data_IF_288045943086
#
_entry.id   IF_288045943086
#
_cell.length_a   1.000
_cell.length_b   1.000
_cell.length_c   1.000
_cell.angle_alpha   90.00
_cell.angle_beta   90.00
_cell.angle_gamma   90.00
#
_symmetry.space_group_name_H-M   'P 1'
#
loop_
_entity.id
_entity.type
_entity.pdbx_description
1 polymer ?
#
# COMPACT_ATOMS: atom_id res chain seq x y z
N UNK A 1 -47.28 40.78 -54.02
CA UNK A 1 -46.86 39.89 -53.03
C UNK A 1 -45.85 38.94 -52.49
N UNK A 2 -45.57 39.95 -51.44
CA UNK A 2 -44.07 39.08 -50.56
C UNK A 2 -44.71 37.76 -49.92
N UNK A 3 -43.86 37.08 -50.31
CA UNK A 3 -43.99 35.48 -49.42
C UNK A 3 -42.74 35.85 -48.40
N UNK A 4 -43.06 36.07 -47.18
CA UNK A 4 -42.23 36.10 -45.56
C UNK A 4 -42.24 34.49 -45.65
N UNK A 5 -40.85 33.85 -46.02
CA UNK A 5 -40.52 32.81 -45.69
C UNK A 5 -40.88 32.37 -43.92
N UNK A 6 -41.47 32.21 -43.23
CA UNK A 6 -41.98 31.97 -42.09
C UNK A 6 -40.68 30.56 -41.83
N UNK A 7 -39.65 30.82 -41.24
CA UNK A 7 -38.98 29.77 -40.64
C UNK A 7 -39.93 29.06 -39.59
N UNK A 8 -40.10 27.57 -39.56
CA UNK A 8 -40.79 26.40 -38.94
C UNK A 8 -39.94 26.82 -37.47
N UNK A 9 -40.83 27.32 -36.59
CA UNK A 9 -39.81 26.87 -35.17
C UNK A 9 -39.19 25.98 -34.96
N UNK A 10 -37.93 25.35 -34.20
CA UNK A 10 -36.99 24.25 -34.10
C UNK A 10 -37.40 23.99 -32.73
N UNK A 11 -38.42 23.25 -32.53
CA UNK A 11 -38.51 22.51 -31.25
C UNK A 11 -37.53 21.70 -30.39
N UNK A 12 -37.51 21.52 -29.26
CA UNK A 12 -36.46 20.67 -28.05
C UNK A 12 -37.24 18.99 -28.49
N UNK A 13 -35.95 18.03 -29.47
CA UNK A 13 -36.36 17.18 -29.02
C UNK A 13 -36.86 16.24 -28.18
N UNK A 14 -38.10 15.21 -28.27
CA UNK A 14 -38.38 15.11 -27.00
C UNK A 14 -38.07 13.39 -26.86
N UNK A 15 -37.13 12.91 -25.34
CA UNK A 15 -36.39 11.53 -25.48
C UNK A 15 -37.64 10.57 -24.97
N UNK A 16 -37.58 9.12 -25.95
CA UNK A 16 -38.70 8.62 -25.85
C UNK A 16 -38.18 7.26 -24.81
N UNK A 17 -36.78 6.81 -24.75
CA UNK A 17 -36.20 6.25 -23.73
C UNK A 17 -36.58 6.54 -22.29
N UNK A 18 -36.38 5.30 -21.29
CA UNK A 18 -37.66 5.78 -20.19
C UNK A 18 -36.12 6.01 -19.28
N UNK A 19 -34.93 5.18 -19.56
CA UNK A 19 -33.75 5.37 -18.93
C UNK A 19 -32.53 6.71 -18.89
N UNK A 20 -32.36 6.95 -18.13
CA UNK A 20 -31.41 8.38 -18.24
C UNK A 20 -30.18 7.70 -18.17
N UNK A 21 -29.84 6.21 -17.89
CA UNK A 21 -28.56 4.85 -18.05
C UNK A 21 -28.79 5.30 -19.61
N UNK A 22 -27.44 5.58 -20.37
CA UNK A 22 -26.90 5.34 -21.54
C UNK A 22 -25.87 4.40 -21.50
N UNK A 23 -25.83 3.16 -21.83
CA UNK A 23 -25.35 1.62 -21.87
C UNK A 23 -24.29 1.66 -23.09
N UNK A 24 -23.01 2.07 -22.92
CA UNK A 24 -22.30 2.27 -24.60
C UNK A 24 -21.63 1.00 -24.83
N UNK A 25 -21.48 0.69 -26.19
CA UNK A 25 -21.74 1.16 -27.44
C UNK A 25 -23.55 0.47 -27.28
N UNK A 26 -24.23 -0.14 -26.42
CA UNK A 26 -25.43 -1.14 -26.87
C UNK A 26 -26.66 -0.42 -27.31
N UNK A 27 -26.70 0.95 -26.73
CA UNK A 27 -28.15 2.11 -26.73
C UNK A 27 -28.15 2.79 -27.70
N UNK A 28 -29.15 2.84 -28.13
CA UNK A 28 -29.85 3.72 -28.95
C UNK A 28 -30.41 4.83 -28.29
N UNK A 29 -30.33 6.39 -28.16
CA UNK A 29 -31.46 7.05 -27.53
C UNK A 29 -32.50 7.21 -29.05
N UNK A 30 -33.45 7.38 -28.58
CA UNK A 30 -34.09 7.76 -29.89
C UNK A 30 -35.17 8.88 -29.37
N UNK A 31 -35.59 10.12 -29.91
CA UNK A 31 -35.88 11.46 -29.98
C UNK A 31 -37.33 11.39 -31.02
N UNK A 32 -38.04 12.02 -30.67
CA UNK A 32 -39.29 12.49 -30.97
C UNK A 32 -39.01 13.75 -31.89
N UNK A 33 -38.92 14.37 -33.21
CA UNK A 33 -38.51 15.56 -33.26
C UNK A 33 -39.08 15.69 -35.31
N UNK A 34 -39.42 16.92 -35.30
CA UNK A 34 -39.78 17.39 -36.99
C UNK A 34 -38.81 17.66 -37.47
N UNK A 35 -37.40 17.82 -37.12
CA UNK A 35 -36.21 18.33 -38.15
C UNK A 35 -35.51 17.16 -38.70
N UNK A 36 -35.39 17.53 -40.04
CA UNK A 36 -34.60 16.32 -40.68
C UNK A 36 -33.11 16.14 -40.44
N UNK A 37 -32.30 17.87 -39.38
CA UNK A 37 -30.58 17.32 -39.39
C UNK A 37 -30.32 17.34 -38.00
N UNK A 38 -29.57 16.99 -37.74
CA UNK A 38 -29.12 16.80 -36.17
C UNK A 38 -27.83 16.36 -36.29
N UNK A 39 -26.89 17.10 -35.00
CA UNK A 39 -25.83 16.53 -35.15
C UNK A 39 -25.72 16.51 -33.39
N UNK A 40 -25.09 14.96 -33.22
CA UNK A 40 -24.99 15.02 -31.51
C UNK A 40 -23.93 14.27 -31.16
N UNK A 41 -23.54 15.11 -29.93
CA UNK A 41 -22.65 15.37 -29.03
C UNK A 41 -22.11 14.37 -27.39
N UNK A 42 -21.61 13.95 -27.40
CA UNK A 42 -21.80 13.07 -25.52
C UNK A 42 -20.29 13.52 -24.82
N UNK A 43 -21.16 14.67 -23.98
CA UNK A 43 -20.05 15.17 -23.33
C UNK A 43 -19.56 14.18 -21.93
N UNK A 44 -18.80 13.85 -22.03
CA UNK A 44 -18.13 13.12 -20.56
C UNK A 44 -17.24 14.02 -20.00
N UNK A 45 -16.91 13.24 -18.77
CA UNK A 45 -16.18 14.01 -17.49
C UNK A 45 -14.93 14.44 -18.37
N UNK A 46 -14.21 13.79 -19.20
CA UNK A 46 -13.29 13.30 -19.78
C UNK A 46 -12.98 13.90 -21.56
N UNK A 47 -14.09 13.76 -22.01
CA UNK A 47 -13.80 14.19 -23.23
C UNK A 47 -15.02 14.41 -23.94
N UNK A 48 -15.53 15.18 -24.81
CA UNK A 48 -16.86 15.18 -25.68
C UNK A 48 -16.70 13.80 -26.87
N UNK A 49 -17.51 13.36 -27.50
CA UNK A 49 -17.79 12.08 -28.07
C UNK A 49 -18.55 12.74 -29.37
N UNK A 50 -18.16 12.65 -30.32
CA UNK A 50 -19.26 12.50 -31.62
C UNK A 50 -19.93 11.53 -31.73
N UNK A 51 -21.32 11.57 -32.04
CA UNK A 51 -22.66 10.74 -32.15
C UNK A 51 -23.30 10.57 -33.27
N UNK A 52 -23.03 9.07 -34.09
CA UNK A 52 -24.19 9.14 -35.38
C UNK A 52 -25.43 8.91 -35.13
N UNK A 53 -26.21 9.98 -35.52
CA UNK A 53 -27.78 10.46 -35.45
C UNK A 53 -28.18 9.53 -36.94
N UNK A 54 -29.44 8.93 -37.05
CA UNK A 54 -30.13 9.19 -37.64
C UNK A 54 -31.37 9.20 -37.64
N UNK A 55 -32.41 9.32 -38.97
CA UNK A 55 -33.57 9.67 -38.70
C UNK A 55 -34.46 8.98 -39.94
N UNK A 56 -35.91 8.65 -39.10
CA UNK A 56 -36.54 8.20 -39.90
C UNK A 56 -37.64 8.05 -39.37
N UNK A 57 -39.01 7.90 -39.97
CA UNK A 57 -40.68 8.19 -39.58
C UNK A 57 -41.11 9.49 -38.45
N UNK A 58 -39.93 10.47 -38.47
CA UNK A 58 -40.89 11.35 -37.19
C UNK A 58 -39.57 11.02 -36.11
N UNK A 59 -38.75 10.18 -35.68
CA UNK A 59 -38.03 9.79 -35.06
C UNK A 59 -36.46 10.00 -35.19
N UNK A 60 -35.96 10.52 -34.43
CA UNK A 60 -34.07 10.75 -34.55
C UNK A 60 -33.45 9.51 -33.53
N UNK A 61 -32.58 8.89 -34.24
CA UNK A 61 -31.79 7.80 -33.70
C UNK A 61 -30.49 8.58 -33.73
N UNK A 62 -29.87 8.44 -31.91
CA UNK A 62 -28.40 8.81 -31.38
C UNK A 62 -27.79 7.65 -30.93
N UNK A 63 -26.52 7.33 -31.58
CA UNK A 63 -25.94 5.95 -31.41
C UNK A 63 -24.56 6.02 -31.34
N UNK A 64 -23.64 5.83 -30.48
CA UNK A 64 -21.77 5.53 -30.26
C UNK A 64 -21.32 5.05 -31.83
N UNK A 65 -20.21 5.86 -32.66
CA UNK A 65 -19.13 4.99 -33.05
C UNK A 65 -18.74 3.36 -32.99
N UNK A 66 -19.15 2.57 -33.54
CA UNK A 66 -18.15 1.74 -33.77
C UNK A 66 -16.97 1.39 -33.21
N UNK A 67 -16.14 0.65 -32.29
CA UNK A 67 -14.50 0.72 -32.27
C UNK A 67 -14.09 1.71 -30.91
N UNK A 68 -14.85 2.62 -29.90
CA UNK A 68 -14.64 2.72 -29.24
C UNK A 68 -14.39 1.78 -28.41
N UNK A 69 -13.41 1.42 -27.56
CA UNK A 69 -12.93 0.25 -26.68
C UNK A 69 -13.12 0.69 -25.43
N UNK A 70 -14.41 1.22 -25.07
CA UNK A 70 -14.84 1.78 -23.44
C UNK A 70 -15.00 3.34 -23.65
N UNK A 71 -15.60 3.65 -22.47
CA UNK A 71 -15.71 4.81 -21.89
C UNK A 71 -15.51 5.13 -20.63
N UNK A 72 -15.14 6.30 -19.83
CA UNK A 72 -15.49 6.38 -18.13
C UNK A 72 -17.05 6.52 -18.15
N UNK A 73 -17.49 5.85 -17.15
CA UNK A 73 -18.52 5.68 -16.33
C UNK A 73 -19.22 6.93 -15.34
N UNK A 74 -20.60 7.25 -15.72
CA UNK A 74 -20.70 8.32 -14.93
C UNK A 74 -21.38 9.58 -15.07
N UNK A 75 -21.92 10.61 -14.96
CA UNK A 75 -22.92 11.61 -15.39
C UNK A 75 -22.14 11.98 -16.79
N UNK A 76 -22.96 12.62 -17.38
CA UNK A 76 -22.80 13.26 -19.10
C UNK A 76 -23.90 13.83 -19.28
N UNK A 77 -23.70 14.68 -20.27
CA UNK A 77 -24.84 15.75 -21.00
C UNK A 77 -24.92 15.15 -22.42
N UNK A 78 -25.92 14.54 -22.83
CA UNK A 78 -25.63 14.77 -24.24
C UNK A 78 -26.33 15.98 -24.73
N UNK A 79 -25.95 16.75 -25.91
CA UNK A 79 -26.22 17.49 -27.00
C UNK A 79 -26.71 17.44 -28.29
N UNK A 80 -28.16 18.05 -28.58
CA UNK A 80 -28.20 17.91 -29.60
C UNK A 80 -28.42 18.89 -30.53
N UNK A 81 -28.18 19.50 -31.48
CA UNK A 81 -27.60 20.30 -31.93
C UNK A 81 -28.01 20.46 -33.70
N UNK A 82 -28.67 21.56 -34.08
CA UNK A 82 -29.57 21.87 -35.60
C UNK A 82 -29.22 23.78 -35.52
N UNK A 83 -28.46 23.73 -36.77
CA UNK A 83 -27.77 25.32 -37.22
C UNK A 83 -27.61 25.22 -35.96
N UNK A 84 -27.99 26.70 -35.19
CA UNK A 84 -27.65 26.98 -34.19
C UNK A 84 -28.12 27.38 -32.90
N UNK A 85 -29.38 25.95 -32.69
CA UNK A 85 -29.93 25.57 -31.80
C UNK A 85 -29.39 24.28 -31.09
N UNK A 86 -28.80 24.66 -29.84
CA UNK A 86 -28.24 23.27 -28.84
C UNK A 86 -29.44 23.17 -27.98
N UNK A 87 -29.82 21.72 -28.08
CA UNK A 87 -30.44 21.08 -26.97
C UNK A 87 -30.28 20.20 -26.16
N UNK A 88 -29.55 20.58 -24.53
CA UNK A 88 -29.30 19.31 -23.37
C UNK A 88 -29.99 18.80 -22.79
N UNK A 89 -29.26 17.31 -22.35
CA UNK A 89 -30.15 16.24 -21.50
C UNK A 89 -28.73 15.62 -20.96
N UNK A 90 -29.47 15.78 -19.45
CA UNK A 90 -28.85 15.04 -18.75
C UNK A 90 -28.61 13.52 -18.77
N UNK A 91 -27.79 12.95 -19.24
CA UNK A 91 -27.55 11.25 -19.19
C UNK A 91 -26.50 10.72 -17.96
N UNK A 92 -26.35 9.82 -18.03
CA UNK A 92 -25.56 8.84 -17.15
C UNK A 92 -25.03 7.75 -17.91
N UNK A 93 -24.04 7.75 -18.06
CA UNK A 93 -23.11 6.40 -19.50
C UNK A 93 -22.48 5.53 -18.34
N UNK A 94 -22.66 4.24 -18.83
CA UNK A 94 -22.04 2.79 -18.59
C UNK A 94 -21.88 1.88 -19.86
N UNK A 95 -20.42 1.39 -19.10
CA UNK A 95 -20.39 0.25 -20.64
C UNK A 95 -21.12 -0.52 -20.46
N UNK A 96 -21.45 -1.45 -21.67
CA UNK A 96 -22.78 -2.30 -21.94
C UNK A 96 -21.95 -3.43 -22.05
N UNK A 97 -20.45 -3.65 -21.64
CA UNK A 97 -19.96 -4.58 -21.44
C UNK A 97 -18.19 -4.76 -20.70
N UNK A 98 -18.91 -5.58 -19.40
CA UNK A 98 -17.42 -5.03 -18.80
C UNK A 98 -16.23 -5.52 -18.50
N UNK A 99 -15.29 -5.17 -18.84
CA UNK A 99 -14.02 -6.08 -19.26
C UNK A 99 -13.29 -6.38 -18.24
N UNK A 100 -12.46 -7.27 -17.89
CA UNK A 100 -11.44 -7.89 -17.38
C UNK A 100 -10.42 -6.41 -17.12
N UNK A 101 -10.44 -6.19 -15.55
CA UNK A 101 -9.92 -5.01 -14.92
C UNK A 101 -8.32 -5.98 -14.37
N UNK A 102 -7.20 -4.56 -14.03
CA UNK A 102 -5.97 -5.08 -13.91
C UNK A 102 -5.64 -4.58 -12.23
N UNK A 103 -5.51 -5.69 -11.87
CA UNK A 103 -5.28 -5.29 -10.13
C UNK A 103 -3.81 -4.48 -10.18
N UNK A 104 -4.58 -3.26 -9.03
CA UNK A 104 -3.29 -3.00 -8.30
C UNK A 104 -3.13 -2.75 -7.04
N UNK A 105 -1.65 -2.98 -6.57
CA UNK A 105 -1.65 -3.10 -5.26
C UNK A 105 -0.70 -1.98 -4.69
N UNK A 106 -0.97 -1.18 -3.89
CA UNK A 106 -0.19 0.01 -3.01
C UNK A 106 -0.18 -0.70 -1.80
N UNK A 107 1.25 -0.12 -1.46
CA UNK A 107 1.68 -0.72 0.35
C UNK A 107 2.44 0.83 0.87
N UNK A 108 2.18 0.69 1.76
CA UNK A 108 2.72 1.80 2.91
C UNK A 108 4.38 1.51 2.67
N UNK A 109 5.27 2.63 2.46
CA UNK A 109 6.48 2.23 2.31
C UNK A 109 7.01 2.22 3.74
N UNK A 110 7.97 1.03 3.96
CA UNK A 110 8.48 0.65 5.53
C UNK A 110 9.99 0.30 5.07
N UNK A 111 10.59 1.11 5.50
CA UNK A 111 11.77 0.48 5.84
C UNK A 111 11.33 0.01 7.30
N UNK A 112 11.31 -1.45 7.51
CA UNK A 112 10.50 -1.95 8.83
C UNK A 112 11.53 -1.92 10.43
N UNK A 113 11.55 -0.77 10.93
CA UNK A 113 11.99 -0.82 12.04
C UNK A 113 11.73 -2.25 13.04
N UNK A 114 12.36 -2.87 13.81
CA UNK A 114 11.58 -4.51 13.94
C UNK A 114 11.15 -4.33 15.69
N UNK A 115 11.58 -3.07 16.29
CA UNK A 115 11.14 -3.17 17.19
C UNK A 115 9.49 -1.93 17.10
N UNK A 116 9.02 -1.56 15.53
CA UNK A 116 8.26 -0.64 15.60
C UNK A 116 6.69 -1.32 15.65
N UNK A 117 6.96 -2.08 14.71
CA UNK A 117 5.65 -3.11 14.06
C UNK A 117 6.07 -3.85 12.63
N UNK A 118 6.26 -5.47 12.80
CA UNK A 118 6.09 -6.02 11.45
C UNK A 118 4.91 -6.26 10.86
N UNK A 119 3.63 -4.84 10.43
CA UNK A 119 2.81 -4.52 10.22
C UNK A 119 2.62 -3.67 8.71
N UNK A 120 2.53 -4.41 7.30
CA UNK A 120 2.01 -3.18 6.30
C UNK A 120 0.85 -3.34 5.89
N UNK A 121 0.60 -1.86 6.05
CA UNK A 121 -0.92 -1.92 5.13
C UNK A 121 -0.91 -1.88 3.72
N UNK A 122 -1.78 -2.54 3.16
CA UNK A 122 -2.00 -2.84 1.64
C UNK A 122 -3.29 -2.46 1.62
N UNK A 123 -3.52 -1.81 -0.26
CA UNK A 123 -4.64 -1.00 -0.50
C UNK A 123 -4.19 -1.39 -2.24
N UNK A 124 -5.61 -2.43 -2.06
CA UNK A 124 -5.73 -3.21 -3.54
C UNK A 124 -7.43 -2.46 -4.28
N UNK A 125 -7.24 -2.39 -6.08
CA UNK A 125 -8.36 -2.12 -6.78
C UNK A 125 -8.15 -2.69 -7.81
N UNK A 126 -9.54 -2.74 -8.48
CA UNK A 126 -9.36 -3.47 -9.98
C UNK A 126 -9.58 -2.11 -11.24
N UNK A 127 -8.87 -1.83 -12.16
CA UNK A 127 -9.31 -1.15 -12.95
C UNK A 127 -9.54 -1.76 -14.09
N UNK A 128 -10.68 -1.10 -14.92
CA UNK A 128 -10.75 -1.91 -16.24
C UNK A 128 -9.63 -0.85 -16.78
N UNK A 129 -9.66 -1.41 -18.86
CA UNK A 129 -8.89 -0.71 -19.60
C UNK A 129 -9.41 1.11 -19.74
N UNK A 130 -10.55 0.86 -19.53
CA UNK A 130 -11.89 2.54 -19.52
C UNK A 130 -11.11 3.14 -18.49
N UNK A 131 -10.33 2.93 -17.37
CA UNK A 131 -9.93 3.09 -16.06
C UNK A 131 -11.42 3.78 -15.27
N UNK A 132 -12.29 2.44 -15.25
CA UNK A 132 -13.27 2.81 -14.67
C UNK A 132 -13.00 1.47 -13.16
N UNK A 133 -13.33 1.60 -11.93
CA UNK A 133 -13.07 0.73 -10.77
C UNK A 133 -14.15 -0.10 -10.50
N UNK A 134 -13.88 -1.45 -10.81
CA UNK A 134 -14.44 -2.32 -10.77
C UNK A 134 -14.62 -2.96 -9.39
N UNK A 135 -15.73 -3.66 -8.74
CA UNK A 135 -16.17 -4.17 -7.62
C UNK A 135 -15.23 -5.41 -7.24
N UNK A 136 -14.56 -5.22 -6.09
CA UNK A 136 -14.04 -6.37 -5.78
C UNK A 136 -15.02 -7.33 -4.79
N UNK A 137 -15.17 -8.94 -5.41
CA UNK A 137 -16.35 -9.59 -4.38
C UNK A 137 -16.60 -9.43 -3.15
N UNK A 138 -17.40 -9.45 -2.78
CA UNK A 138 -17.46 -8.66 -1.45
C UNK A 138 -16.85 -8.16 -0.39
N UNK A 139 -16.39 -6.79 -1.25
CA UNK A 139 -14.73 -6.05 -0.13
C UNK A 139 -15.66 -4.51 -1.00
N UNK A 140 -16.39 -4.24 -1.78
CA UNK A 140 -16.52 -2.97 -2.63
C UNK A 140 -15.68 -2.93 -2.94
N UNK A 141 -15.29 -1.44 -3.79
CA UNK A 141 -14.18 -1.16 -5.20
C UNK A 141 -12.74 -1.33 -4.18
N UNK A 142 -12.64 -0.89 -3.10
CA UNK A 142 -11.22 -0.86 -2.66
C UNK A 142 -11.21 -2.18 -1.11
N UNK A 143 -10.07 -2.75 -0.91
CA UNK A 143 -9.64 -3.55 -0.05
C UNK A 143 -8.64 -2.81 0.52
N UNK A 144 -8.64 -2.73 1.71
CA UNK A 144 -7.54 -2.55 2.78
C UNK A 144 -7.50 -3.32 3.97
N UNK A 145 -6.22 -4.00 3.86
CA UNK A 145 -5.46 -4.86 4.35
C UNK A 145 -4.28 -4.34 5.48
N UNK A 146 -4.32 -4.60 7.16
CA UNK A 146 -3.32 -4.86 7.44
C UNK A 146 -2.48 -6.28 7.57
N UNK A 147 -1.32 -6.75 6.65
CA UNK A 147 -0.50 -7.53 6.62
C UNK A 147 0.73 -7.49 7.49
N UNK A 148 0.45 -8.79 8.70
CA UNK A 148 1.63 -9.05 8.98
C UNK A 148 2.51 -9.65 8.59
N UNK A 149 3.84 -9.30 8.69
CA UNK A 149 5.46 -9.71 7.93
C UNK A 149 6.02 -10.66 8.70
N UNK A 150 7.09 -11.88 8.15
CA UNK A 150 7.81 -12.70 8.32
C UNK A 150 8.52 -11.89 8.66
N UNK A 151 9.31 -11.65 9.61
CA UNK A 151 10.86 -11.39 9.86
C UNK A 151 11.69 -12.09 9.12
N UNK A 152 12.31 -11.12 7.67
CA UNK A 152 13.34 -12.34 6.96
C UNK A 152 14.65 -11.09 6.95
N UNK A 153 16.01 -11.91 7.33
CA UNK A 153 17.17 -11.24 7.04
C UNK A 153 17.57 -10.88 5.78
N UNK A 154 17.91 -9.90 5.28
CA UNK A 154 18.73 -9.17 3.87
C UNK A 154 19.10 -7.78 4.16
N UNK A 155 19.68 -7.70 3.15
CA UNK A 155 20.55 -5.91 2.75
C UNK A 155 19.43 -5.71 1.73
N UNK A 156 18.96 -4.48 2.34
CA UNK A 156 18.40 -4.00 0.52
C UNK A 156 18.77 -3.12 0.35
N UNK A 157 18.50 -3.68 -1.39
CA UNK A 157 18.60 -2.71 -2.69
C UNK A 157 17.58 -2.05 -3.08
N UNK A 158 17.40 -0.57 -3.13
CA UNK A 158 16.84 -0.16 -4.00
C UNK A 158 16.75 -0.67 -5.30
N UNK A 159 15.54 -0.56 -6.39
CA UNK A 159 14.81 -0.85 -7.52
C UNK A 159 14.36 -0.46 -7.97
N UNK A 160 13.98 0.83 -8.92
CA UNK A 160 13.45 1.30 -9.16
C UNK A 160 12.38 0.72 -9.85
N UNK A 161 10.91 1.11 -9.73
CA UNK A 161 9.70 0.65 -10.37
C UNK A 161 9.53 -0.67 -9.30
N UNK A 162 10.31 -1.41 -8.67
CA UNK A 162 9.31 -2.72 -7.73
C UNK A 162 9.15 -2.40 -6.33
N UNK A 163 7.62 -2.30 -5.96
CA UNK A 163 7.27 -2.20 -4.58
C UNK A 163 8.04 -2.81 -3.60
N UNK A 164 8.52 -2.25 -2.70
CA UNK A 164 9.56 -3.11 -1.91
C UNK A 164 8.65 -3.95 -0.68
N UNK A 165 8.98 -4.80 -0.55
CA UNK A 165 8.38 -5.91 0.43
C UNK A 165 9.60 -6.02 1.40
N UNK A 166 9.12 -5.72 2.37
CA UNK A 166 9.68 -4.91 3.75
C UNK A 166 11.58 -6.01 4.19
N UNK A 167 12.77 -5.16 4.36
CA UNK A 167 13.75 -5.89 4.82
C UNK A 167 14.71 -5.20 4.92
N UNK A 168 15.43 -5.57 5.99
CA UNK A 168 16.73 -5.07 7.03
C UNK A 168 15.79 -4.69 8.79
N UNK A 169 15.55 -5.81 9.67
CA UNK A 169 15.73 -5.80 11.04
C UNK A 169 17.12 -5.40 11.58
N UNK A 170 17.22 -3.99 11.72
CA UNK A 170 18.18 -3.90 12.63
C UNK A 170 18.12 -4.75 14.09
N UNK A 171 18.99 -5.71 14.43
CA UNK A 171 18.92 -6.32 15.29
C UNK A 171 18.55 -5.72 16.64
N UNK A 172 17.20 -5.88 17.54
CA UNK A 172 16.17 -5.62 18.26
C UNK A 172 17.58 -5.58 19.40
N UNK A 173 16.69 -4.95 20.30
CA UNK A 173 16.68 -4.90 22.25
C UNK A 173 16.89 -6.63 22.26
N UNK A 174 18.18 -7.13 22.95
CA UNK A 174 18.08 -8.90 23.75
C UNK A 174 16.55 -9.07 24.55
N UNK A 175 16.30 -9.85 24.29
CA UNK A 175 15.25 -10.40 24.99
C UNK A 175 15.93 -10.96 26.65
N UNK A 176 17.21 -11.72 26.41
CA UNK A 176 17.70 -12.07 27.79
C UNK A 176 19.67 -11.63 27.66
N UNK A 177 20.04 -11.89 28.57
CA UNK A 177 21.37 -11.31 28.71
C UNK A 177 22.04 -12.78 29.68
N UNK A 178 22.33 -13.71 29.18
CA UNK A 178 22.93 -15.29 29.32
C UNK A 178 24.04 -14.48 29.89
N UNK A 179 24.59 -14.82 30.91
CA UNK A 179 25.73 -15.05 31.25
C UNK A 179 26.55 -16.13 32.12
N UNK A 180 28.09 -16.59 31.77
CA UNK A 180 28.07 -17.52 32.50
C UNK A 180 29.72 -17.37 32.74
N UNK A 181 30.27 -17.91 33.87
CA UNK A 181 31.49 -18.23 34.22
C UNK A 181 31.92 -18.78 34.52
N UNK A 182 33.13 -19.34 34.59
CA UNK A 182 34.02 -20.65 35.03
C UNK A 182 35.57 -20.37 35.17
N UNK A 183 35.98 -21.00 36.20
CA UNK A 183 37.46 -20.93 36.91
C UNK A 183 38.32 -22.11 35.49
N UNK A 184 39.40 -21.28 35.37
CA UNK A 184 40.88 -21.86 33.94
C UNK A 184 41.93 -21.95 34.95
N UNK A 185 41.79 -23.21 35.55
CA UNK A 185 43.27 -23.73 36.30
C UNK A 185 44.40 -23.20 35.83
N UNK A 186 44.62 -23.53 34.08
CA UNK A 186 45.89 -23.44 33.64
C UNK A 186 46.35 -22.02 33.83
N UNK A 187 45.36 -20.72 34.14
CA UNK A 187 45.94 -19.10 33.93
C UNK A 187 45.36 -18.88 34.86
N UNK A 188 45.04 -19.37 36.34
CA UNK A 188 44.81 -18.69 37.62
C UNK A 188 43.10 -17.48 37.03
N UNK A 189 42.14 -17.76 36.23
CA UNK A 189 41.42 -16.42 36.09
C UNK A 189 40.08 -17.21 36.11
N UNK A 190 39.11 -16.44 36.24
CA UNK A 190 37.40 -16.78 35.52
C UNK A 190 37.57 -16.34 34.12
N UNK A 191 36.59 -16.69 33.46
CA UNK A 191 36.46 -16.34 32.00
C UNK A 191 34.96 -16.68 32.06
N UNK A 192 34.15 -15.06 32.16
CA UNK A 192 33.47 -14.90 32.13
C UNK A 192 32.58 -14.11 30.63
N UNK A 193 31.97 -15.38 30.23
CA UNK A 193 30.99 -15.17 28.72
C UNK A 193 29.86 -14.22 28.84
N UNK A 194 29.53 -13.61 28.49
CA UNK A 194 27.90 -13.21 27.98
C UNK A 194 27.45 -13.29 26.28
N UNK A 195 26.28 -13.98 26.99
CA UNK A 195 25.66 -14.07 25.07
C UNK A 195 25.42 -15.61 24.72
N UNK A 196 24.92 -16.16 23.42
CA UNK A 196 24.73 -15.15 22.63
C UNK A 196 23.47 -14.02 23.14
N UNK A 197 23.92 -13.09 22.60
CA UNK A 197 22.32 -11.84 22.56
C UNK A 197 21.53 -12.13 21.25
N UNK A 198 20.82 -12.36 21.86
CA UNK A 198 19.24 -12.53 20.78
C UNK A 198 18.06 -11.53 20.90
N UNK A 199 17.87 -11.08 20.04
CA UNK A 199 16.65 -10.25 20.22
C UNK A 199 15.47 -11.24 19.96
N UNK A 200 13.48 -10.29 19.77
CA UNK A 200 12.67 -11.17 20.06
C UNK A 200 12.31 -11.79 18.58
N UNK A 201 13.19 -11.90 17.76
CA UNK A 201 13.05 -12.62 16.65
C UNK A 201 14.35 -13.44 16.20
N UNK A 202 14.75 -13.83 17.57
CA UNK A 202 15.84 -14.80 16.92
C UNK A 202 17.33 -14.11 16.54
N UNK A 203 17.61 -12.89 16.11
CA UNK A 203 18.53 -12.48 15.25
C UNK A 203 19.79 -12.07 16.38
N UNK A 204 20.72 -12.06 15.84
CA UNK A 204 22.11 -11.48 16.66
C UNK A 204 22.48 -9.96 17.24
N UNK A 205 22.32 -9.34 18.16
CA UNK A 205 22.35 -8.39 18.37
C UNK A 205 24.05 -7.88 18.05
N UNK A 206 23.55 -6.58 17.25
CA UNK A 206 24.57 -6.03 16.61
C UNK A 206 25.73 -5.62 17.30
N UNK A 207 26.72 -5.95 16.66
CA UNK A 207 28.17 -5.75 17.16
C UNK A 207 28.80 -4.35 17.36
N UNK A 208 29.43 -4.22 18.42
CA UNK A 208 29.69 -2.65 18.93
C UNK A 208 28.67 -2.56 20.05
N UNK A 209 27.55 -2.95 20.45
CA UNK A 209 26.81 -3.13 21.22
C UNK A 209 27.44 -2.94 22.95
N UNK A 210 26.77 -2.20 23.17
CA UNK A 210 27.80 -1.68 24.78
C UNK A 210 27.43 -2.88 25.77
N UNK A 211 27.99 -3.94 26.41
CA UNK A 211 27.85 -4.36 27.35
C UNK A 211 28.40 -4.35 28.68
N UNK A 212 27.80 -3.88 29.97
CA UNK A 212 28.40 -3.85 31.19
C UNK A 212 28.16 -5.05 31.91
N UNK A 213 29.83 -5.30 32.62
CA UNK A 213 29.77 -6.48 33.37
C UNK A 213 30.07 -5.38 35.05
N UNK A 214 29.27 -5.88 35.65
CA UNK A 214 29.28 -5.19 37.27
C UNK A 214 29.60 -5.89 38.23
N UNK A 215 30.73 -5.57 39.16
CA UNK A 215 31.31 -6.59 39.91
C UNK A 215 31.12 -6.48 41.06
N UNK A 216 30.95 -7.10 42.31
CA UNK A 216 30.92 -6.78 43.44
C UNK A 216 30.98 -7.62 44.52
N UNK A 217 31.98 -6.65 45.58
CA UNK A 217 32.43 -7.06 46.68
C UNK A 217 32.41 -6.53 47.83
N UNK A 218 32.09 -6.79 49.40
CA UNK A 218 32.15 -6.19 50.28
C UNK A 218 32.04 -4.75 50.10
N UNK A 219 30.77 -4.41 49.70
CA UNK A 219 30.23 -2.99 49.67
C UNK A 219 30.76 -2.71 48.74
N UNK A 220 31.73 -2.81 47.46
CA UNK A 220 32.24 -1.75 46.34
C UNK A 220 31.94 -2.32 45.47
N UNK A 221 31.68 -1.93 44.05
CA UNK A 221 30.91 -1.77 43.15
C UNK A 221 32.33 -1.74 41.93
N UNK A 222 32.41 -2.64 40.83
CA UNK A 222 33.09 -2.30 39.58
C UNK A 222 32.40 -2.52 38.56
N UNK A 223 32.69 -1.72 37.49
CA UNK A 223 31.90 -1.91 36.33
C UNK A 223 33.12 -1.24 35.12
N UNK A 224 32.93 -2.74 34.31
CA UNK A 224 33.77 -3.44 32.70
C UNK A 224 32.86 -3.15 32.27
N UNK A 225 33.65 -2.03 30.91
CA UNK A 225 32.93 -2.26 29.42
C UNK A 225 33.39 -2.82 27.99
N UNK A 226 32.58 -3.10 27.50
CA UNK A 226 33.28 -4.38 26.36
C UNK A 226 31.83 -4.36 25.28
N UNK A 227 32.71 -4.52 24.05
CA UNK A 227 31.89 -4.18 22.80
C UNK A 227 31.31 -5.79 22.64
N UNK A 228 30.29 -6.11 22.63
CA UNK A 228 29.76 -7.00 21.94
C UNK A 228 30.36 -7.55 20.31
N UNK A 229 30.56 -8.67 20.18
CA UNK A 229 31.36 -9.02 18.71
C UNK A 229 30.71 -10.30 18.38
N UNK A 230 30.34 -10.77 17.51
CA UNK A 230 29.22 -11.66 16.79
C UNK A 230 28.25 -12.75 17.83
N UNK A 231 28.06 -11.58 18.65
CA UNK A 231 26.47 -11.91 19.67
C UNK A 231 27.66 -12.01 21.38
N UNK A 232 28.36 -12.19 21.71
CA UNK A 232 29.01 -12.62 22.17
C UNK A 232 30.06 -11.51 22.78
N UNK A 233 30.29 -11.73 24.28
CA UNK A 233 31.40 -10.96 25.27
C UNK A 233 31.66 -12.30 25.77
N UNK A 234 33.33 -11.93 25.71
CA UNK A 234 34.10 -13.09 26.57
C UNK A 234 35.22 -11.93 27.04
N UNK A 235 34.97 -12.17 28.95
CA UNK A 235 36.13 -11.61 29.59
C UNK A 235 36.93 -12.14 31.08
N UNK A 236 38.12 -12.19 30.58
CA UNK A 236 39.40 -12.96 31.61
C UNK A 236 39.40 -12.13 32.63
N UNK A 237 39.20 -12.40 33.85
CA UNK A 237 39.21 -11.87 35.19
C UNK A 237 40.44 -12.74 35.73
N UNK A 238 41.54 -12.23 36.75
CA UNK A 238 42.06 -13.00 37.13
C UNK A 238 41.69 -13.03 38.84
N UNK A 239 41.68 -14.47 39.02
CA UNK A 239 41.32 -15.01 40.13
C UNK A 239 41.61 -14.97 41.48
N UNK A 240 43.12 -14.89 41.66
CA UNK A 240 43.66 -13.46 42.91
C UNK A 240 43.15 -12.55 43.15
N UNK A 241 42.19 -11.21 42.54
CA UNK A 241 41.98 -10.79 42.49
C UNK A 241 40.08 -10.66 42.82
N UNK A 242 39.69 -11.51 42.14
CA UNK A 242 38.10 -11.41 42.06
C UNK A 242 37.25 -12.22 42.58
N UNK A 243 38.04 -13.58 43.12
CA UNK A 243 37.34 -14.58 43.79
C UNK A 243 36.62 -14.19 45.03
N UNK A 244 35.25 -14.52 44.63
CA UNK A 244 34.08 -14.74 45.72
C UNK A 244 33.24 -13.24 45.00
N UNK A 245 33.77 -12.53 44.18
CA UNK A 245 32.87 -11.71 44.05
C UNK A 245 31.73 -11.78 43.36
N UNK A 246 30.30 -11.12 43.51
CA UNK A 246 29.52 -11.46 42.62
C UNK A 246 29.54 -10.38 40.97
N UNK A 247 28.88 -11.34 39.99
CA UNK A 247 29.61 -10.77 38.55
C UNK A 247 27.53 -10.77 38.11
N UNK A 248 27.30 -9.53 37.02
CA UNK A 248 26.07 -9.53 36.61
C UNK A 248 26.81 -8.84 34.95
N UNK A 249 26.21 -9.23 34.09
CA UNK A 249 26.05 -8.42 32.96
C UNK A 249 24.78 -7.65 32.74
N UNK A 250 24.93 -6.87 32.41
CA UNK A 250 23.55 -5.79 31.91
C UNK A 250 24.03 -5.10 30.15
N UNK A 251 23.17 -4.98 29.37
CA UNK A 251 22.94 -4.39 28.20
C UNK A 251 21.82 -3.57 28.52
N UNK A 252 21.87 -2.40 28.41
CA UNK A 252 20.74 -0.83 28.41
C UNK A 252 20.20 -1.52 29.82
N UNK A 253 18.89 -1.78 29.48
CA UNK A 253 18.24 -1.73 30.68
C UNK A 253 17.71 -3.44 30.98
N UNK A 254 18.50 -4.09 30.65
CA UNK A 254 18.23 -5.83 30.21
C UNK A 254 19.53 -6.28 31.43
N UNK A 255 18.82 -6.96 32.75
CA UNK A 255 20.12 -7.59 33.44
C UNK A 255 19.89 -8.99 33.23
N UNK A 256 21.33 -9.34 33.17
CA UNK A 256 20.92 -10.81 33.67
C UNK A 256 21.39 -11.26 35.29
N UNK A 257 21.18 -12.33 35.45
CA UNK A 257 21.27 -13.21 36.60
C UNK A 257 23.09 -12.76 37.37
N UNK A 258 22.63 -12.92 38.51
CA UNK A 258 24.10 -12.46 39.48
C UNK A 258 24.89 -13.64 39.60
N UNK A 259 25.81 -14.04 39.17
CA UNK A 259 26.98 -15.17 39.46
C UNK A 259 28.09 -15.02 40.44
N UNK A 260 28.56 -15.69 41.19
CA UNK A 260 29.41 -15.84 42.36
C UNK A 260 30.68 -16.16 41.38
N UNK A 261 31.43 -16.03 41.68
CA UNK A 261 33.21 -16.11 41.14
C UNK A 261 33.81 -17.34 41.96
N UNK A 262 33.62 -18.21 41.91
CA UNK A 262 34.49 -19.53 43.03
C UNK A 262 35.04 -20.51 42.13
N UNK A 263 36.35 -21.20 42.93
CA UNK A 263 37.17 -21.90 42.28
C UNK A 263 36.47 -23.39 42.41
#
# INVERSE_FOLDING_TARGET
MTWACSQVPIEKPVLVSKSEIVSIPADTLSFNTSHSEWEAMLYTHIQPLKMRTHQANGRLMVFLLPGQGGILEGPARLELATGNRHFYYPVTVRNSVVKTGSMKDYRSPKTVNPDSALAQQRIVHIIDPARNLLELPGKGYFLEQELTLDPTVAVYRANADKPLTAYYVEPGSCVNVPVQAGYKKGNNSFEVVVGPLIDRHGNTVADGTLVTLTLRSGGKVWHLEENLQNGLVSRTLPAQKFIGFDVQANVQDRFSKTLKLSI
#
